data_IF_430553735536
#
_entry.id   IF_430553735536
#
_cell.length_a   1.000
_cell.length_b   1.000
_cell.length_c   1.000
_cell.angle_alpha   90.00
_cell.angle_beta   90.00
_cell.angle_gamma   90.00
#
_symmetry.space_group_name_H-M   'P 1'
#
loop_
_entity.id
_entity.type
_entity.pdbx_description
1 polymer ?
#
# COMPACT_ATOMS: atom_id res chain seq x y z
N UNK A 1 11.31 4.98 -20.27
CA UNK A 1 10.69 3.92 -20.70
C UNK A 1 9.30 3.86 -19.93
N UNK A 2 8.36 2.88 -20.48
CA UNK A 2 7.13 2.48 -19.82
C UNK A 2 7.16 1.70 -18.80
N UNK A 3 6.97 1.58 -17.60
CA UNK A 3 7.12 0.22 -17.01
C UNK A 3 5.65 -0.48 -17.38
N UNK A 4 6.57 -1.76 -17.22
CA UNK A 4 5.52 -2.92 -17.68
C UNK A 4 4.64 -3.37 -16.80
N UNK A 5 3.76 -3.80 -16.88
CA UNK A 5 2.66 -4.48 -15.65
C UNK A 5 2.61 -5.92 -15.97
N UNK A 6 2.64 -6.92 -14.61
CA UNK A 6 2.19 -7.52 -14.67
C UNK A 6 0.81 -8.21 -14.97
N UNK A 7 -0.18 -7.62 -14.00
CA UNK A 7 -1.25 -7.86 -13.87
C UNK A 7 -2.15 -6.61 -13.55
N UNK A 8 -3.20 -6.35 -14.11
CA UNK A 8 -4.42 -5.08 -14.14
C UNK A 8 -5.44 -5.80 -13.77
N UNK A 9 -6.03 -5.68 -12.57
CA UNK A 9 -7.33 -5.26 -11.84
C UNK A 9 -7.96 -4.27 -11.85
N UNK A 10 -9.23 -3.79 -12.87
CA UNK A 10 -10.38 -3.02 -12.18
C UNK A 10 -11.10 -3.45 -11.61
N UNK A 11 -11.61 -2.38 -10.52
CA UNK A 11 -12.62 -2.41 -9.32
C UNK A 11 -13.96 -2.03 -10.31
N UNK A 12 -15.17 -2.79 -9.87
CA UNK A 12 -16.32 -2.50 -10.18
C UNK A 12 -17.35 -2.60 -9.16
N UNK A 13 -18.04 -1.41 -8.94
CA UNK A 13 -19.46 -1.65 -7.83
C UNK A 13 -20.01 -3.25 -7.67
N UNK A 14 -20.85 -2.80 -7.31
CA UNK A 14 -22.16 -4.23 -7.27
C UNK A 14 -23.26 -3.92 -8.65
N UNK A 15 -22.94 -2.80 -9.42
CA UNK A 15 -23.66 -2.97 -10.44
C UNK A 15 -22.84 -3.01 -11.86
N UNK A 16 -21.57 -3.40 -11.67
CA UNK A 16 -20.79 -3.59 -12.69
C UNK A 16 -20.14 -2.72 -13.48
N UNK A 17 -20.29 -1.51 -12.64
CA UNK A 17 -19.81 -0.14 -13.64
C UNK A 17 -17.75 -0.09 -12.65
N UNK A 18 -17.39 0.05 -13.46
CA UNK A 18 -15.68 0.27 -13.33
C UNK A 18 -16.07 1.79 -12.22
N UNK A 19 -15.33 1.20 -10.86
CA UNK A 19 -15.61 1.94 -9.43
C UNK A 19 -14.62 3.46 -9.33
N UNK A 20 -14.02 3.64 -10.78
CA UNK A 20 -12.75 4.45 -10.53
C UNK A 20 -11.34 4.22 -9.56
N UNK A 21 -10.98 2.70 -9.30
CA UNK A 21 -10.43 2.18 -8.61
C UNK A 21 -9.93 1.09 -9.38
N UNK A 22 -8.21 0.90 -9.30
CA UNK A 22 -7.60 -0.86 -10.06
C UNK A 22 -6.49 -0.83 -9.56
N UNK A 23 -6.35 -2.14 -9.27
CA UNK A 23 -4.85 -2.48 -8.27
C UNK A 23 -4.07 -3.36 -9.56
N UNK A 24 -2.87 -2.67 -9.90
CA UNK A 24 -1.74 -2.87 -10.59
C UNK A 24 -0.39 -3.40 -9.81
N UNK A 25 -0.46 -4.42 -10.67
CA UNK A 25 0.69 -5.24 -9.79
C UNK A 25 2.11 -5.10 -10.75
N UNK A 26 3.69 -5.07 -10.43
CA UNK A 26 4.86 -5.09 -11.34
C UNK A 26 5.88 -6.31 -11.00
N UNK A 27 6.13 -6.83 -11.46
CA UNK A 27 7.43 -7.95 -11.01
C UNK A 27 8.43 -7.51 -10.04
N UNK A 28 8.72 -6.27 -9.59
CA UNK A 28 9.61 -5.92 -8.43
C UNK A 28 9.34 -4.49 -7.85
N UNK A 29 9.87 -4.40 -7.19
CA UNK A 29 9.39 -3.04 -5.64
C UNK A 29 9.97 -1.83 -6.74
N UNK A 30 11.06 -2.18 -7.15
CA UNK A 30 11.57 -0.75 -8.15
C UNK A 30 10.52 -0.14 -9.60
N UNK A 31 9.79 -0.97 -10.42
CA UNK A 31 9.25 -0.94 -11.22
C UNK A 31 7.93 0.02 -10.75
N UNK A 32 7.57 -0.77 -9.51
CA UNK A 32 6.23 -0.01 -8.64
C UNK A 32 6.98 1.30 -8.44
N UNK A 33 8.40 1.49 -7.69
CA UNK A 33 8.28 2.99 -7.37
C UNK A 33 8.55 3.88 -8.68
N UNK A 34 9.02 3.37 -9.84
CA UNK A 34 9.15 4.23 -10.88
C UNK A 34 7.58 4.37 -11.78
N UNK A 35 6.97 3.88 -11.33
CA UNK A 35 5.05 3.87 -11.75
C UNK A 35 4.80 5.23 -10.76
N UNK A 36 5.29 5.12 -9.55
CA UNK A 36 5.09 6.08 -8.53
C UNK A 36 5.47 7.88 -9.20
N UNK A 37 5.92 8.31 -10.41
CA UNK A 37 6.56 9.15 -10.64
C UNK A 37 5.88 9.71 -11.44
N UNK A 38 3.99 9.35 -11.79
CA UNK A 38 3.22 9.40 -12.41
C UNK A 38 2.10 9.86 -11.03
N UNK A 39 2.18 9.38 -9.92
CA UNK A 39 1.00 10.17 -9.30
C UNK A 39 0.64 11.72 -8.89
N UNK A 40 -0.65 12.03 -8.91
CA UNK A 40 -1.15 13.51 -9.32
C UNK A 40 -1.02 14.02 -10.58
N UNK A 41 -0.68 13.20 -11.67
CA UNK A 41 -0.73 13.09 -13.13
C UNK A 41 -2.46 13.05 -14.08
N UNK A 42 -2.25 13.52 -14.94
CA UNK A 42 -3.81 12.99 -15.60
C UNK A 42 -3.54 11.77 -16.46
N UNK A 43 -4.65 11.07 -16.48
CA UNK A 43 -4.93 10.48 -17.36
C UNK A 43 -6.00 10.99 -18.08
N UNK A 44 -6.07 11.09 -20.11
CA UNK A 44 -6.64 11.90 -20.72
C UNK A 44 -7.01 13.42 -19.50
N UNK A 45 -8.39 13.34 -19.29
CA UNK A 45 -9.33 14.76 -19.11
C UNK A 45 -9.14 14.16 -17.23
N UNK A 46 -8.94 13.48 -16.72
CA UNK A 46 -9.01 13.01 -15.33
C UNK A 46 -8.08 12.71 -14.67
N UNK A 47 -7.77 13.01 -13.29
CA UNK A 47 -6.59 13.21 -12.63
C UNK A 47 -6.45 11.98 -11.95
N UNK A 48 -5.51 11.00 -11.79
CA UNK A 48 -5.63 10.19 -11.08
C UNK A 48 -4.41 10.19 -10.08
N UNK A 49 -4.74 9.34 -8.67
CA UNK A 49 -3.76 9.69 -7.67
C UNK A 49 -3.14 7.88 -7.31
N UNK A 50 -1.80 7.57 -7.09
CA UNK A 50 -1.19 6.21 -7.05
C UNK A 50 -0.85 6.61 -5.76
N UNK A 51 -1.25 5.59 -4.95
CA UNK A 51 -0.57 4.53 -4.09
C UNK A 51 -0.27 3.30 -3.69
N UNK A 52 1.39 3.72 -3.81
CA UNK A 52 1.94 2.45 -3.48
C UNK A 52 1.93 1.82 -2.20
N UNK A 53 1.52 0.54 -2.24
CA UNK A 53 1.13 -0.96 -1.92
C UNK A 53 2.06 -1.89 -2.01
N UNK A 54 3.27 -1.66 -2.14
CA UNK A 54 4.23 -2.34 -1.77
C UNK A 54 5.70 -2.02 -1.07
N UNK A 55 5.93 -2.86 0.25
CA UNK A 55 7.45 -2.32 0.77
C UNK A 55 8.76 -3.05 0.13
N UNK A 56 10.14 -1.88 0.47
CA UNK A 56 11.22 -2.66 -0.07
C UNK A 56 11.59 -4.01 0.50
N UNK A 57 11.87 -4.75 0.05
CA UNK A 57 11.70 -6.33 0.67
C UNK A 57 12.99 -6.27 2.24
N UNK A 58 11.67 -6.46 3.31
CA UNK A 58 11.89 -7.55 4.05
C UNK A 58 10.90 -8.39 4.17
N UNK A 59 11.10 -9.42 2.85
CA UNK A 59 10.96 -9.96 3.43
C UNK A 59 11.87 -11.46 4.21
N UNK A 60 11.26 -11.40 5.20
CA UNK A 60 11.81 -12.05 6.28
C UNK A 60 11.85 -10.93 7.67
N UNK A 61 11.02 -12.02 8.52
CA UNK A 61 10.92 -11.60 9.88
C UNK A 61 9.78 -11.36 10.89
N UNK A 62 8.65 -12.33 10.74
CA UNK A 62 7.99 -12.32 12.14
C UNK A 62 8.68 -13.54 12.72
N UNK A 63 9.69 -13.82 13.13
CA UNK A 63 10.24 -14.10 14.04
C UNK A 63 10.27 -13.61 15.29
N UNK A 64 9.41 -14.16 16.12
CA UNK A 64 9.35 -13.95 17.74
C UNK A 64 10.68 -13.98 18.02
N UNK A 65 11.52 -13.04 19.09
CA UNK A 65 12.28 -12.68 20.42
C UNK A 65 13.76 -12.82 19.95
N UNK A 66 14.06 -11.28 20.48
CA UNK A 66 15.42 -10.80 20.55
C UNK A 66 15.17 -9.55 21.71
N UNK A 67 15.28 -9.72 22.86
CA UNK A 67 16.12 -9.43 23.59
C UNK A 67 16.16 -8.15 24.62
N UNK A 68 16.47 -8.46 26.01
CA UNK A 68 16.21 -7.37 26.64
C UNK A 68 17.36 -6.20 26.09
N UNK A 69 17.50 -5.08 27.12
CA UNK A 69 17.62 -4.71 28.33
C UNK A 69 17.35 -2.97 28.24
N UNK A 70 16.64 -2.44 29.62
CA UNK A 70 16.73 -1.33 30.28
C UNK A 70 15.60 -1.20 31.34
N UNK A 71 16.05 -1.26 32.31
CA UNK A 71 16.52 -0.83 33.14
C UNK A 71 15.36 0.52 34.15
N UNK A 72 14.65 0.64 35.22
CA UNK A 72 13.61 1.26 35.23
C UNK A 72 13.40 2.89 34.98
N UNK A 73 12.13 3.18 34.97
CA UNK A 73 11.62 4.52 35.05
C UNK A 73 10.22 4.63 34.94
N UNK A 74 9.42 4.77 36.08
CA UNK A 74 8.08 5.86 36.39
C UNK A 74 7.11 5.80 35.26
N UNK A 75 5.88 5.64 36.16
CA UNK A 75 4.16 5.49 35.60
C UNK A 75 4.17 7.03 34.72
N UNK A 76 2.27 7.07 34.55
CA UNK A 76 2.27 8.08 33.63
C UNK A 76 2.55 7.85 32.22
N UNK A 77 1.64 7.74 31.02
CA UNK A 77 0.52 7.91 30.82
C UNK A 77 -1.05 6.69 30.25
N UNK A 78 -1.92 7.01 31.43
CA UNK A 78 -3.17 6.57 31.01
C UNK A 78 -3.71 7.43 29.87
N UNK A 79 -4.16 7.73 28.74
CA UNK A 79 -4.82 8.15 27.44
C UNK A 79 -4.49 7.94 26.23
N UNK A 80 -5.66 8.05 25.46
CA UNK A 80 -6.06 8.30 24.83
C UNK A 80 -6.78 7.34 23.59
N UNK A 81 -7.88 7.05 23.22
CA UNK A 81 -8.30 6.36 22.43
C UNK A 81 -7.84 6.54 20.88
N UNK A 82 -7.88 5.00 20.49
CA UNK A 82 -7.31 5.23 18.76
C UNK A 82 -8.36 4.08 18.13
N UNK A 83 -9.05 4.54 17.15
CA UNK A 83 -9.90 3.50 16.29
C UNK A 83 -9.15 2.20 15.94
N UNK A 84 -9.43 1.41 16.15
CA UNK A 84 -8.99 -0.31 15.81
C UNK A 84 -8.62 -0.27 14.39
N UNK A 85 -8.06 -0.04 13.48
CA UNK A 85 -7.77 -0.14 12.25
C UNK A 85 -7.67 -2.12 12.43
N UNK A 86 -8.42 -3.01 12.63
CA UNK A 86 -8.42 -3.83 12.36
C UNK A 86 -7.85 -4.53 11.09
N UNK A 87 -6.47 -5.42 11.19
CA UNK A 87 -5.75 -6.21 10.26
C UNK A 87 -6.26 -6.90 8.75
N UNK A 88 -5.91 -6.66 7.64
CA UNK A 88 -6.00 -7.12 7.10
C UNK A 88 -4.30 -7.44 6.08
N UNK A 89 -3.65 -8.35 6.86
CA UNK A 89 -2.57 -8.96 6.40
C UNK A 89 -2.89 -9.76 4.87
N UNK A 90 -2.62 -8.87 3.32
CA UNK A 90 -2.00 -9.21 2.44
C UNK A 90 -1.10 -8.85 1.54
N UNK A 91 0.01 -9.50 1.84
CA UNK A 91 1.06 -9.45 0.83
C UNK A 91 0.88 -9.31 -0.55
N UNK A 92 0.04 -8.52 -0.98
CA UNK A 92 -0.50 -7.75 -2.04
C UNK A 92 0.53 -6.48 -2.97
N UNK A 93 1.81 -7.04 -3.83
CA UNK A 93 2.08 -6.24 -4.33
C UNK A 93 1.99 -5.43 -5.43
N UNK A 94 0.57 -4.98 -5.55
CA UNK A 94 -0.17 -4.36 -5.79
C UNK A 94 -0.51 -2.85 -5.68
N UNK A 95 -0.50 -1.66 -6.44
CA UNK A 95 -0.86 -0.09 -6.58
C UNK A 95 -1.86 -0.26 -6.49
N UNK A 96 -2.64 0.24 -5.68
CA UNK A 96 -4.26 1.10 -5.63
C UNK A 96 -4.31 2.44 -6.50
N UNK A 97 -4.80 2.27 -7.65
CA UNK A 97 -5.11 3.46 -8.52
C UNK A 97 -6.56 4.33 -7.96
N UNK A 98 -7.39 5.38 -7.80
CA UNK A 98 -8.07 5.62 -7.67
C UNK A 98 -8.14 7.22 -8.37
N UNK A 99 -9.09 7.55 -9.08
CA UNK A 99 -9.84 8.24 -10.38
C UNK A 99 -10.71 9.11 -9.86
N UNK A 100 -10.62 10.61 -9.37
CA UNK A 100 -12.19 11.14 -9.18
C UNK A 100 -12.97 11.73 -10.48
#
# INVERSE_FOLDING_TARGET
RPVNPVNIRIVYDDNGRPSGEADVEFSTHEDALRAMSKDKSHMQHRYIELFLNSTPGNSGGYGGSSGGFNSGLSNKFRGGGGYSNNMGSGNNLGFKYSSF
#
